data_IF_636853891657
#
_entry.id   IF_636853891657
#
_cell.length_a   1.000
_cell.length_b   1.000
_cell.length_c   1.000
_cell.angle_alpha   90.00
_cell.angle_beta   90.00
_cell.angle_gamma   90.00
#
_symmetry.space_group_name_H-M   'P 1'
#
loop_
_entity.id
_entity.type
_entity.pdbx_description
1 polymer ?
#
# COMPACT_ATOMS: atom_id res chain seq x y z
N UNK A 1 -26.99 8.49 -27.31
CA UNK A 1 -26.74 9.32 -25.73
C UNK A 1 -26.51 7.60 -25.02
N UNK A 2 -25.63 7.23 -25.06
CA UNK A 2 -25.25 6.21 -24.64
C UNK A 2 -23.56 5.71 -23.89
N UNK A 3 -22.86 7.09 -24.11
CA UNK A 3 -21.42 7.04 -23.72
C UNK A 3 -21.51 7.73 -22.00
N UNK A 4 -22.21 8.68 -21.75
CA UNK A 4 -21.84 9.26 -20.42
C UNK A 4 -21.88 8.33 -19.51
N UNK A 5 -22.73 7.35 -19.01
CA UNK A 5 -22.03 5.79 -17.96
C UNK A 5 -20.94 5.36 -18.16
N UNK A 6 -20.47 5.13 -19.17
CA UNK A 6 -18.78 4.11 -18.95
C UNK A 6 -17.80 4.89 -18.98
N UNK A 7 -17.38 6.55 -19.52
CA UNK A 7 -16.49 7.50 -19.21
C UNK A 7 -16.90 7.56 -17.18
N UNK A 8 -17.72 7.72 -16.69
CA UNK A 8 -18.31 7.97 -14.93
C UNK A 8 -17.85 7.12 -14.58
N UNK A 9 -18.20 5.59 -14.93
CA UNK A 9 -17.51 4.34 -14.16
C UNK A 9 -15.81 4.32 -14.11
N UNK A 10 -15.41 4.49 -15.68
CA UNK A 10 -13.86 4.65 -15.40
C UNK A 10 -13.35 6.05 -14.44
N UNK A 11 -13.98 6.93 -14.50
CA UNK A 11 -13.44 7.81 -13.33
C UNK A 11 -13.81 7.76 -12.08
N UNK A 12 -14.78 7.08 -11.72
CA UNK A 12 -15.23 6.53 -10.76
C UNK A 12 -14.16 5.34 -10.45
N UNK A 13 -13.58 4.62 -11.00
CA UNK A 13 -12.31 3.30 -10.58
C UNK A 13 -11.30 4.19 -10.68
N UNK A 14 -10.81 5.48 -11.22
CA UNK A 14 -9.75 5.60 -11.38
C UNK A 14 -9.84 6.47 -10.14
N UNK A 15 -10.24 7.52 -9.46
CA UNK A 15 -10.83 8.10 -8.48
C UNK A 15 -10.58 6.98 -6.85
N UNK A 16 -11.32 6.00 -6.98
CA UNK A 16 -10.99 5.04 -6.18
C UNK A 16 -9.53 4.80 -5.92
N UNK A 17 -8.95 4.11 -6.95
CA UNK A 17 -7.54 3.70 -7.14
C UNK A 17 -6.68 5.01 -6.39
N UNK A 18 -6.97 6.13 -7.06
CA UNK A 18 -6.15 7.13 -6.43
C UNK A 18 -6.42 7.29 -4.71
N UNK A 19 -7.51 7.08 -3.98
CA UNK A 19 -7.49 6.89 -2.88
C UNK A 19 -6.66 5.74 -1.98
N UNK A 20 -6.46 4.67 -3.03
CA UNK A 20 -5.69 3.62 -2.18
C UNK A 20 -4.20 3.74 -2.74
N UNK A 21 -3.80 4.43 -3.30
CA UNK A 21 -2.40 5.50 -3.45
C UNK A 21 -2.23 6.12 -2.39
N UNK A 22 -3.16 7.05 -1.99
CA UNK A 22 -2.91 8.09 -0.73
C UNK A 22 -2.70 6.96 0.48
N UNK A 23 -3.26 5.77 0.67
CA UNK A 23 -3.31 4.74 1.71
C UNK A 23 -1.79 4.41 1.40
N UNK A 24 -1.08 4.11 0.99
CA UNK A 24 -0.10 3.75 0.63
C UNK A 24 0.17 2.02 0.10
N UNK A 25 -1.24 2.07 -0.23
CA UNK A 25 -1.74 0.51 -1.03
C UNK A 25 -0.87 0.03 -2.71
N UNK A 26 -0.56 -1.01 -2.30
CA UNK A 26 -0.40 -1.95 -3.32
C UNK A 26 -1.19 -2.10 -4.50
N UNK A 27 -0.63 -2.39 -5.41
CA UNK A 27 -1.50 -3.27 -7.07
C UNK A 27 -2.70 -4.21 -6.05
N UNK A 28 -1.99 -4.85 -5.48
CA UNK A 28 -2.88 -6.27 -5.02
C UNK A 28 -3.96 -5.53 -3.88
N UNK A 29 -3.39 -5.22 -2.70
CA UNK A 29 -4.13 -4.73 -1.99
C UNK A 29 -5.17 -3.29 -2.41
N UNK A 30 -4.95 -3.04 -3.28
CA UNK A 30 -5.81 -1.73 -4.21
C UNK A 30 -7.06 -2.86 -4.74
N UNK A 31 -6.49 -4.22 -5.19
CA UNK A 31 -7.52 -4.79 -5.72
C UNK A 31 -8.39 -5.07 -5.01
N UNK A 32 -7.94 -5.97 -3.58
CA UNK A 32 -9.15 -6.46 -2.57
C UNK A 32 -9.37 -5.34 -2.17
N UNK A 33 -8.91 -3.93 -1.59
CA UNK A 33 -10.16 -3.15 -1.21
C UNK A 33 -11.02 -3.11 -1.97
N UNK A 34 -10.88 -2.80 -3.27
CA UNK A 34 -11.94 -2.31 -3.76
C UNK A 34 -12.95 -3.10 -4.07
N UNK A 35 -12.75 -4.57 -4.55
CA UNK A 35 -13.62 -5.87 -4.50
C UNK A 35 -14.27 -5.83 -3.19
N UNK A 36 -14.03 -5.69 -1.95
CA UNK A 36 -14.53 -6.38 -0.96
C UNK A 36 -15.66 -4.80 -0.52
N UNK A 37 -15.27 -3.74 -0.35
CA UNK A 37 -15.18 -2.32 -0.42
C UNK A 37 -16.63 -1.66 -1.09
N UNK A 38 -16.03 -1.60 -2.65
CA UNK A 38 -16.71 -1.08 -3.60
C UNK A 38 -17.20 -1.97 -4.35
N UNK A 39 -17.05 -3.26 -4.75
CA UNK A 39 -17.54 -4.61 -5.27
C UNK A 39 -17.35 -4.34 -6.65
N UNK A 40 -16.05 -4.03 -7.12
CA UNK A 40 -15.16 -4.33 -8.26
C UNK A 40 -14.54 -4.93 -8.46
N UNK A 41 -14.51 -5.44 -10.07
CA UNK A 41 -14.08 -6.54 -10.23
C UNK A 41 -12.17 -6.33 -10.19
N UNK A 42 -11.48 -7.62 -9.89
CA UNK A 42 -10.37 -7.58 -9.39
C UNK A 42 -9.81 -7.10 -11.04
N UNK A 43 -10.33 -7.70 -11.89
CA UNK A 43 -9.81 -7.34 -13.51
C UNK A 43 -9.66 -6.08 -13.32
N UNK A 44 -10.65 -5.19 -13.13
CA UNK A 44 -11.45 -3.69 -14.05
C UNK A 44 -10.19 -2.93 -12.92
N UNK A 45 -10.14 -3.03 -12.13
CA UNK A 45 -8.49 -2.48 -10.71
C UNK A 45 -7.71 -2.82 -11.52
N UNK A 46 -6.76 -4.09 -12.00
CA UNK A 46 -6.14 -4.50 -12.44
C UNK A 46 -5.41 -3.57 -14.11
N UNK A 47 -6.72 -3.71 -14.85
CA UNK A 47 -6.89 -2.85 -16.08
C UNK A 47 -6.28 -1.63 -15.69
N UNK A 48 -7.16 -0.95 -15.14
CA UNK A 48 -7.02 0.55 -15.08
C UNK A 48 -6.09 1.49 -14.19
N UNK A 49 -5.26 0.10 -13.22
CA UNK A 49 -4.57 0.62 -12.40
C UNK A 49 -2.95 0.43 -13.32
N UNK A 50 -2.67 -0.62 -14.25
CA UNK A 50 -1.66 -0.61 -15.31
C UNK A 50 -1.72 0.16 -16.14
N UNK A 51 -3.33 1.01 -17.02
CA UNK A 51 -2.95 2.04 -18.12
C UNK A 51 -2.20 3.52 -16.92
N UNK A 52 -2.85 3.44 -16.17
CA UNK A 52 -2.07 4.88 -14.85
C UNK A 52 -0.90 3.95 -14.71
N UNK A 53 -0.69 3.72 -14.23
CA UNK A 53 1.35 3.28 -14.21
C UNK A 53 1.65 3.53 -15.76
N UNK A 54 1.28 2.89 -16.77
CA UNK A 54 1.91 3.41 -18.39
C UNK A 54 1.94 4.82 -18.18
N UNK A 55 0.93 5.44 -18.15
CA UNK A 55 0.76 7.24 -18.57
C UNK A 55 1.86 7.69 -17.27
N UNK A 56 2.06 7.27 -16.27
CA UNK A 56 2.38 8.25 -15.04
C UNK A 56 3.82 7.62 -14.44
N UNK A 57 4.42 7.12 -15.43
CA UNK A 57 5.93 6.25 -14.37
C UNK A 57 6.33 6.45 -14.02
N UNK A 58 6.77 7.44 -13.81
CA UNK A 58 7.78 8.52 -13.03
C UNK A 58 7.39 8.26 -11.90
N UNK A 59 5.61 8.87 -11.50
CA UNK A 59 4.92 8.56 -10.37
C UNK A 59 5.08 7.33 -9.56
N UNK A 60 4.56 6.72 -10.16
CA UNK A 60 4.57 4.99 -9.84
C UNK A 60 5.75 4.56 -9.53
N UNK A 61 6.66 4.78 -10.23
CA UNK A 61 8.57 4.25 -9.58
C UNK A 61 8.64 5.00 -8.55
N UNK A 62 8.33 6.33 -8.50
CA UNK A 62 8.96 6.90 -6.84
C UNK A 62 7.82 6.86 -5.73
N UNK A 63 6.89 6.22 -5.98
CA UNK A 63 5.66 5.75 -4.85
C UNK A 63 6.32 4.38 -4.58
N UNK A 64 6.49 3.46 -5.55
CA UNK A 64 6.90 2.17 -5.46
C UNK A 64 7.84 2.12 -4.20
N UNK A 65 9.31 3.10 -4.84
CA UNK A 65 10.20 3.29 -4.09
C UNK A 65 10.25 3.85 -2.84
N UNK A 66 9.05 5.03 -2.73
CA UNK A 66 8.96 5.40 -0.44
C UNK A 66 8.30 4.12 0.00
N UNK A 67 7.08 4.11 -0.70
CA UNK A 67 6.58 2.75 0.50
C UNK A 67 8.00 1.63 0.47
N UNK A 68 8.21 1.31 -0.59
CA UNK A 68 9.28 0.39 0.38
C UNK A 68 10.22 0.89 1.13
N UNK A 69 10.55 2.38 0.95
CA UNK A 69 11.55 2.52 2.29
C UNK A 69 10.64 2.79 3.62
N UNK A 70 9.32 3.33 3.69
CA UNK A 70 8.54 3.39 4.71
C UNK A 70 8.37 1.70 5.21
N UNK A 71 9.06 0.88 4.49
CA UNK A 71 8.19 -0.69 5.15
C UNK A 71 9.95 -0.97 5.47
N UNK A 72 10.51 -0.77 4.68
CA UNK A 72 11.90 -1.03 5.80
C UNK A 72 12.45 -0.21 6.94
N UNK A 73 12.07 0.99 6.86
CA UNK A 73 12.07 2.45 8.32
C UNK A 73 11.74 1.41 9.18
N UNK A 74 10.37 0.74 9.09
CA UNK A 74 9.56 0.61 10.15
C UNK A 74 9.78 -1.01 10.57
N UNK A 75 10.96 -1.92 9.79
CA UNK A 75 11.06 -3.26 9.84
C UNK A 75 12.32 -2.97 10.81
N UNK A 76 13.00 -1.97 10.26
CA UNK A 76 14.76 -1.26 11.50
C UNK A 76 14.08 -1.09 12.81
N UNK A 77 13.17 -0.04 12.03
CA UNK A 77 12.82 0.41 13.83
C UNK A 77 11.71 -0.76 14.71
N UNK A 78 11.09 -1.68 14.23
CA UNK A 78 11.55 -3.10 15.16
C UNK A 78 12.19 -3.89 15.96
N UNK A 79 12.99 -4.12 14.46
CA UNK A 79 14.33 -4.62 15.41
C UNK A 79 15.26 -4.53 16.20
N UNK A 80 15.49 -3.51 16.25
CA UNK A 80 15.75 -2.00 17.19
C UNK A 80 15.15 -2.37 18.65
N UNK A 81 13.71 -2.08 18.32
CA UNK A 81 13.07 -2.35 19.55
C UNK A 81 12.69 -3.99 20.24
N UNK A 82 13.46 -4.84 19.39
CA UNK A 82 13.63 -6.36 19.65
C UNK A 82 14.52 -6.53 20.44
N UNK A 83 15.83 -5.89 19.56
CA UNK A 83 17.33 -5.79 20.70
C UNK A 83 17.24 -4.82 21.79
N UNK A 84 16.64 -4.10 21.58
CA UNK A 84 16.58 -3.29 23.30
C UNK A 84 16.20 -4.35 24.12
N UNK A 85 14.40 -4.77 23.57
CA UNK A 85 13.98 -5.47 24.83
C UNK A 85 14.85 -7.24 25.66
N UNK A 86 15.27 -7.48 24.45
CA UNK A 86 16.51 -8.74 24.58
C UNK A 86 17.58 -8.28 25.78
N UNK A 87 18.47 -6.99 25.43
CA UNK A 87 19.00 -6.23 26.74
C UNK A 87 18.49 -5.85 28.00
N UNK A 88 17.42 -5.31 27.63
CA UNK A 88 16.60 -4.90 28.98
C UNK A 88 16.18 -6.68 29.80
N UNK A 89 16.07 -7.76 29.32
CA UNK A 89 15.62 -8.58 29.88
C UNK A 89 16.64 -9.37 30.30
N UNK A 90 17.72 -9.19 30.04
CA UNK A 90 19.00 -9.55 30.23
C UNK A 90 19.65 -9.37 31.55
N UNK A 91 19.65 -7.87 32.23
CA UNK A 91 19.78 -7.16 33.27
C UNK A 91 19.33 -7.50 34.49
N UNK A 92 18.19 -8.45 34.31
CA UNK A 92 17.63 -8.41 35.45
C UNK A 92 17.86 -9.88 36.08
N UNK A 93 18.90 -10.43 36.02
CA UNK A 93 19.41 -11.63 36.81
C UNK A 93 20.70 -12.05 37.85
N UNK A 94 21.37 -10.27 37.54
CA UNK A 94 22.84 -10.57 38.71
C UNK A 94 22.85 -10.23 40.07
N UNK A 95 21.15 -9.94 40.08
CA UNK A 95 21.54 -8.73 41.99
C UNK A 95 20.62 -10.51 43.05
N UNK A 96 21.27 -11.89 43.04
CA UNK A 96 21.12 -12.58 44.09
C UNK A 96 22.24 -13.18 43.93
N UNK A 97 23.35 -12.09 45.40
CA UNK A 97 24.40 -13.18 45.85
C UNK A 97 24.60 -12.05 47.77
#
# INVERSE_FOLDING_TARGET
MADDSSSSYLRMVQHLIEKCIQYNLNKEECMEALEKHANIKPVITSTVWTELEKENRAFFEAYAKDREERINMEIDQQRIQQMLSDLASSTNSDDDN
#
